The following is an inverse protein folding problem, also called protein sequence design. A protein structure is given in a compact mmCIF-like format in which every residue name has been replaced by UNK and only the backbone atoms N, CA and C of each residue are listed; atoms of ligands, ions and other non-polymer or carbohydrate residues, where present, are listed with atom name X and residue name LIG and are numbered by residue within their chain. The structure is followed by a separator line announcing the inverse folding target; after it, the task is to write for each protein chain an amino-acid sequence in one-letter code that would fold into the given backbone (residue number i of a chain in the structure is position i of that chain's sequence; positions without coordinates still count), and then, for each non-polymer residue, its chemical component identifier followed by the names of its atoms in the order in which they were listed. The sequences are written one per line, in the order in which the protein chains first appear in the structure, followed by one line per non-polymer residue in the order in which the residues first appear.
data_IF_882461728373
#
_entry.id   IF_882461728373
#
_cell.length_a   1.000
_cell.length_b   1.000
_cell.length_c   1.000
_cell.angle_alpha   90.00
_cell.angle_beta   90.00
_cell.angle_gamma   90.00
#
_symmetry.space_group_name_H-M   'P 1'
#
loop_
_entity.id
_entity.type
_entity.pdbx_description
1 polymer ?
#
# COMPACT_ATOMS: atom_id res chain seq x y z
N UNK A 1 -15.34 40.88 42.64
CA UNK A 1 -14.23 41.95 42.82
C UNK A 1 -13.03 41.65 42.00
N UNK A 2 -13.17 42.42 40.74
CA UNK A 2 -11.28 42.06 40.26
C UNK A 2 -10.39 40.21 40.03
N UNK A 3 -10.37 40.35 37.90
CA UNK A 3 -9.99 40.74 37.39
C UNK A 3 -8.18 40.61 37.72
N UNK A 4 -7.77 39.34 36.74
CA UNK A 4 -5.87 39.79 36.51
C UNK A 4 -5.87 38.16 35.66
N UNK A 5 -5.95 38.28 34.11
CA UNK A 5 -5.50 38.78 33.03
C UNK A 5 -4.27 39.30 33.29
N UNK A 6 -3.47 37.88 32.80
CA UNK A 6 -2.04 38.09 32.73
C UNK A 6 -1.56 37.75 31.14
N UNK A 7 -2.20 38.43 30.23
CA UNK A 7 -1.50 38.38 29.41
C UNK A 7 0.34 38.01 29.05
N UNK A 8 1.07 36.84 28.99
CA UNK A 8 1.99 36.95 28.29
C UNK A 8 2.48 37.31 27.33
N UNK A 9 2.29 38.60 26.97
CA UNK A 9 3.22 38.83 25.38
C UNK A 9 4.57 39.13 25.56
N UNK A 10 4.73 38.28 24.74
CA UNK A 10 6.78 38.71 24.39
C UNK A 10 6.44 37.60 22.86
N UNK A 11 6.36 37.74 22.09
CA UNK A 11 7.86 38.68 21.03
C UNK A 11 9.15 37.83 21.56
N UNK A 12 8.88 37.16 20.17
CA UNK A 12 10.78 37.59 19.51
C UNK A 12 10.54 36.54 18.28
N UNK A 13 10.11 37.45 17.09
CA UNK A 13 10.20 37.21 15.53
C UNK A 13 11.96 36.57 15.42
N UNK A 14 12.05 35.21 14.84
CA UNK A 14 12.62 34.87 13.90
C UNK A 14 12.52 34.40 12.58
N UNK A 15 12.38 34.92 11.36
CA UNK A 15 12.24 34.53 10.17
C UNK A 15 13.61 34.48 9.48
N UNK A 16 14.01 33.16 9.29
CA UNK A 16 15.04 33.45 8.02
C UNK A 16 14.35 33.51 6.62
N UNK A 17 14.10 34.99 6.09
CA UNK A 17 14.04 34.61 4.48
C UNK A 17 15.25 33.95 3.81
N UNK A 18 14.58 32.64 3.48
CA UNK A 18 15.97 31.66 2.73
C UNK A 18 15.44 32.30 1.23
N UNK A 19 15.51 33.47 0.86
CA UNK A 19 15.49 34.07 -0.53
C UNK A 19 17.22 34.03 -1.87
N UNK A 20 17.32 33.03 -2.00
CA UNK A 20 18.40 32.61 -3.07
C UNK A 20 18.12 31.12 -4.04
N UNK A 21 17.72 31.87 -5.12
CA UNK A 21 18.08 31.18 -6.00
C UNK A 21 19.59 31.97 -6.74
N UNK A 22 20.44 31.38 -7.36
CA UNK A 22 19.98 31.30 -8.88
C UNK A 22 20.85 30.14 -9.56
N UNK A 23 20.54 29.80 -10.99
CA UNK A 23 21.63 29.57 -11.99
C UNK A 23 21.66 27.89 -12.52
N UNK A 24 20.42 28.06 -13.44
CA UNK A 24 21.02 26.77 -14.83
C UNK A 24 22.08 26.90 -14.79
N UNK A 25 23.24 25.56 -15.38
CA UNK A 25 24.16 25.33 -16.36
C UNK A 25 23.49 24.49 -17.11
N UNK A 26 23.12 25.29 -18.50
CA UNK A 26 23.23 24.27 -19.84
C UNK A 26 23.71 23.33 -20.03
N UNK A 27 23.83 21.90 -19.81
CA UNK A 27 24.66 21.15 -20.50
C UNK A 27 23.79 20.35 -21.61
N UNK A 28 24.74 20.18 -22.43
CA UNK A 28 23.93 20.04 -23.89
C UNK A 28 24.95 18.44 -23.94
N UNK A 29 24.25 17.35 -24.11
CA UNK A 29 25.35 16.33 -25.05
C UNK A 29 23.74 14.80 -25.04
N UNK A 30 23.40 15.44 -26.48
CA UNK A 30 23.52 13.75 -27.14
C UNK A 30 23.47 12.50 -26.39
N UNK A 31 22.44 12.18 -27.15
CA UNK A 31 22.38 11.12 -28.32
C UNK A 31 21.86 9.64 -27.27
N UNK A 32 21.08 9.22 -27.28
CA UNK A 32 20.55 7.96 -27.47
C UNK A 32 19.26 7.89 -28.00
N UNK A 33 18.69 7.35 -29.18
CA UNK A 33 17.53 7.04 -29.32
C UNK A 33 17.34 5.95 -28.79
N UNK A 34 16.56 5.28 -27.93
CA UNK A 34 15.77 3.84 -28.06
C UNK A 34 14.44 4.34 -28.13
N UNK A 35 14.41 3.57 -29.75
CA UNK A 35 12.71 3.74 -29.94
C UNK A 35 12.48 2.48 -29.20
N UNK A 36 11.61 2.44 -28.75
CA UNK A 36 10.60 1.42 -28.16
C UNK A 36 9.12 1.77 -28.83
N UNK A 37 8.49 0.90 -29.85
CA UNK A 37 7.20 0.72 -30.62
C UNK A 37 6.34 0.51 -29.22
N UNK A 38 5.05 1.72 -29.09
CA UNK A 38 4.28 1.04 -28.33
C UNK A 38 3.38 1.22 -29.16
N UNK A 39 2.75 0.64 -30.00
CA UNK A 39 1.54 0.34 -30.86
C UNK A 39 0.21 0.70 -29.98
N UNK A 40 -0.24 1.79 -29.60
CA UNK A 40 -1.47 1.70 -29.05
C UNK A 40 -2.82 0.99 -29.66
N UNK A 41 -3.07 -0.05 -29.37
CA UNK A 41 -4.78 -0.57 -30.37
C UNK A 41 -4.90 0.11 -29.27
N UNK A 42 -5.79 1.71 -29.66
CA UNK A 42 -7.12 1.81 -29.35
C UNK A 42 -8.07 0.12 -30.17
N UNK A 43 -8.84 -0.60 -29.03
CA UNK A 43 -10.21 -1.21 -29.30
C UNK A 43 -11.11 -0.70 -28.87
N UNK A 44 -11.50 0.52 -30.08
CA UNK A 44 -13.37 0.48 -30.20
C UNK A 44 -13.82 -0.40 -29.48
N UNK A 45 -14.73 -0.10 -28.54
CA UNK A 45 -15.68 -1.07 -27.78
C UNK A 45 -16.70 -0.55 -28.45
N UNK A 46 -17.16 -1.10 -29.42
CA UNK A 46 -18.29 -0.88 -29.82
C UNK A 46 -19.68 -1.38 -29.00
N UNK A 47 -20.14 -0.14 -28.68
CA UNK A 47 -21.89 -0.17 -28.02
C UNK A 47 -22.25 -0.90 -28.56
N UNK A 48 -22.94 -2.19 -28.30
CA UNK A 48 -23.88 -3.54 -29.35
C UNK A 48 -24.93 -2.96 -28.29
N UNK A 49 -26.03 -2.28 -28.20
CA UNK A 49 -27.32 -2.38 -27.79
C UNK A 49 -28.18 -3.74 -28.40
N UNK A 50 -27.89 -4.81 -27.94
CA UNK A 50 -28.44 -6.50 -28.02
C UNK A 50 -29.63 -6.34 -27.17
N UNK A 51 -30.40 -6.02 -27.85
CA UNK A 51 -31.80 -6.26 -27.56
C UNK A 51 -32.45 -7.68 -26.59
N UNK A 52 -33.31 -7.96 -25.94
CA UNK A 52 -33.83 -9.06 -25.10
C UNK A 52 -34.22 -9.81 -25.58
N UNK A 53 -33.72 -11.38 -25.27
CA UNK A 53 -34.67 -12.06 -25.90
C UNK A 53 -34.91 -13.20 -24.65
N UNK A 54 -36.28 -13.19 -24.41
CA UNK A 54 -36.67 -14.04 -23.37
C UNK A 54 -36.53 -15.39 -24.15
N UNK A 55 -37.24 -16.54 -23.52
CA UNK A 55 -37.43 -17.84 -24.06
C UNK A 55 -36.22 -18.92 -24.03
N UNK A 56 -36.54 -20.03 -23.38
CA UNK A 56 -36.07 -21.37 -23.39
C UNK A 56 -35.76 -22.61 -22.24
N UNK A 57 -36.44 -22.62 -21.70
CA UNK A 57 -36.10 -23.80 -20.97
C UNK A 57 -35.66 -24.95 -21.79
N UNK A 58 -34.67 -25.56 -21.68
CA UNK A 58 -34.35 -27.23 -21.64
C UNK A 58 -33.52 -27.90 -20.51
N UNK A 59 -34.02 -28.28 -20.04
CA UNK A 59 -33.40 -29.41 -18.79
C UNK A 59 -32.23 -30.52 -20.36
N UNK A 60 -30.71 -30.70 -19.55
CA UNK A 60 -30.40 -31.26 -20.10
C UNK A 60 -29.22 -32.13 -19.27
N UNK A 61 -29.67 -32.84 -18.41
CA UNK A 61 -29.06 -33.90 -16.90
C UNK A 61 -28.16 -34.49 -18.19
N UNK A 62 -27.03 -34.61 -17.26
CA UNK A 62 -25.96 -35.60 -17.58
C UNK A 62 -24.52 -35.40 -16.22
N UNK A 63 -25.16 -36.58 -15.67
CA UNK A 63 -24.59 -37.29 -14.40
C UNK A 63 -23.28 -37.94 -14.75
N UNK A 64 -22.45 -37.97 -13.72
CA UNK A 64 -21.33 -38.92 -13.23
C UNK A 64 -19.68 -38.68 -13.26
N UNK A 65 -18.86 -38.35 -11.92
CA UNK A 65 -17.85 -38.80 -12.01
C UNK A 65 -16.83 -38.16 -12.35
N UNK A 66 -16.09 -37.42 -11.36
CA UNK A 66 -15.29 -38.07 -9.97
C UNK A 66 -14.70 -37.05 -9.07
N UNK A 67 -15.85 -36.92 -7.80
CA UNK A 67 -15.81 -36.49 -6.79
C UNK A 67 -13.77 -36.96 -6.14
N UNK A 68 -12.79 -36.51 -6.79
CA UNK A 68 -11.69 -36.47 -5.87
C UNK A 68 -11.92 -36.51 -4.42
N UNK A 69 -12.82 -36.65 -3.38
CA UNK A 69 -12.28 -36.32 -2.10
C UNK A 69 -11.28 -36.50 -1.93
N UNK A 70 -10.50 -35.37 -2.34
CA UNK A 70 -9.18 -35.47 -1.24
C UNK A 70 -9.42 -35.50 0.45
N UNK A 71 -9.38 -36.87 1.10
CA UNK A 71 -9.22 -37.24 2.12
C UNK A 71 -8.36 -36.14 3.23
N UNK A 72 -9.17 -35.38 3.88
CA UNK A 72 -8.69 -34.80 4.48
C UNK A 72 -8.51 -35.55 5.60
N UNK A 73 -7.06 -36.19 5.68
CA UNK A 73 -6.55 -36.55 6.86
C UNK A 73 -6.74 -35.88 8.15
N UNK A 74 -7.45 -36.04 9.03
CA UNK A 74 -7.73 -35.58 10.42
C UNK A 74 -6.61 -35.69 10.73
N UNK A 75 -5.90 -34.74 11.13
CA UNK A 75 -4.29 -34.71 11.74
C UNK A 75 -5.09 -35.55 13.16
N UNK A 76 -4.63 -36.44 14.14
CA UNK A 76 -4.61 -36.44 15.20
C UNK A 76 -4.24 -35.04 16.35
N UNK A 77 -4.81 -34.95 16.50
CA UNK A 77 -4.30 -34.06 18.10
C UNK A 77 -3.47 -34.11 18.60
N UNK A 78 -1.94 -33.47 18.48
CA UNK A 78 -1.33 -33.66 19.38
C UNK A 78 -1.74 -32.30 20.26
N UNK A 79 -1.78 -31.96 20.93
CA UNK A 79 -1.58 -30.70 21.93
C UNK A 79 0.02 -29.82 21.49
N UNK A 80 -0.03 -29.67 20.89
CA UNK A 80 1.50 -29.17 20.62
C UNK A 80 0.73 -27.48 19.69
N UNK A 81 1.18 -26.52 20.31
CA UNK A 81 1.22 -25.68 19.03
C UNK A 81 1.19 -25.77 17.65
N UNK A 82 0.17 -25.63 16.99
CA UNK A 82 -0.18 -26.05 15.58
C UNK A 82 0.13 -24.32 14.64
N UNK A 83 1.78 -24.78 14.94
CA UNK A 83 1.85 -23.63 14.25
C UNK A 83 1.90 -23.50 12.63
N UNK A 84 0.86 -22.93 12.21
CA UNK A 84 0.42 -22.34 10.71
C UNK A 84 1.31 -21.68 10.25
N UNK A 85 2.27 -22.12 9.11
CA UNK A 85 3.31 -21.46 8.35
C UNK A 85 2.33 -20.76 7.53
N UNK A 86 2.11 -19.02 7.40
CA UNK A 86 2.20 -18.83 6.34
C UNK A 86 2.73 -18.08 5.69
N UNK A 87 2.51 -17.81 4.24
CA UNK A 87 3.49 -18.09 3.21
C UNK A 87 3.51 -16.54 3.64
N UNK A 88 5.09 -15.89 3.78
CA UNK A 88 5.55 -14.48 3.74
C UNK A 88 5.05 -13.95 2.54
N UNK A 89 5.22 -14.17 1.20
CA UNK A 89 4.79 -13.25 0.25
C UNK A 89 3.11 -13.00 -0.20
N UNK A 90 1.97 -13.69 0.47
CA UNK A 90 1.12 -13.70 0.43
C UNK A 90 0.33 -12.66 1.80
N UNK A 91 1.34 -12.89 3.08
CA UNK A 91 1.17 -11.80 3.72
C UNK A 91 1.53 -10.17 3.41
N UNK A 92 2.80 -10.36 2.69
CA UNK A 92 3.20 -9.21 2.45
C UNK A 92 2.41 -8.11 1.11
N UNK A 93 1.61 -9.30 0.40
CA UNK A 93 0.88 -8.49 -0.34
C UNK A 93 -0.51 -7.69 0.58
N UNK A 94 -1.34 -9.06 1.20
CA UNK A 94 -2.26 -8.27 2.32
C UNK A 94 -1.76 -7.06 3.00
N UNK A 95 -0.38 -6.88 3.49
CA UNK A 95 -0.46 -5.44 4.11
C UNK A 95 -0.10 -4.33 2.53
N UNK A 96 0.54 -4.62 1.55
CA UNK A 96 0.30 -3.52 0.59
C UNK A 96 -0.99 -2.90 0.19
N UNK A 97 -1.28 -4.36 -0.01
CA UNK A 97 -3.45 -4.00 -0.40
C UNK A 97 -4.03 -2.87 1.22
N UNK A 98 -3.87 -3.82 2.16
CA UNK A 98 -4.72 -2.70 3.35
C UNK A 98 -4.13 -1.33 3.55
N UNK A 99 -2.38 -0.94 3.13
CA UNK A 99 -1.72 0.21 3.00
C UNK A 99 -2.52 0.96 1.86
N UNK A 100 -2.60 0.64 0.90
CA UNK A 100 -3.47 1.34 -0.48
C UNK A 100 -4.80 2.01 -0.36
N UNK A 101 -5.82 0.51 0.78
CA UNK A 101 -6.91 0.87 0.98
C UNK A 101 -7.46 1.81 1.83
N UNK A 102 -6.22 1.99 2.78
CA UNK A 102 -5.88 3.13 3.71
C UNK A 102 -5.79 4.61 3.04
N UNK A 103 -4.76 4.34 2.33
CA UNK A 103 -4.36 5.48 1.28
C UNK A 103 -5.58 6.20 0.54
N UNK A 104 -6.06 5.06 -0.11
CA UNK A 104 -8.06 5.28 -0.84
C UNK A 104 -8.81 5.83 -0.16
N UNK A 105 -8.91 5.70 1.41
CA UNK A 105 -10.37 5.87 2.14
C UNK A 105 -9.84 7.50 3.16
N UNK A 106 -8.62 7.41 3.50
CA UNK A 106 -8.43 9.48 3.77
C UNK A 106 -7.42 9.44 3.28
N UNK A 107 -7.20 10.28 2.38
CA UNK A 107 -6.21 11.16 0.99
C UNK A 107 -5.64 11.92 2.44
N UNK A 108 -6.30 12.93 3.45
CA UNK A 108 -6.04 14.02 4.17
C UNK A 108 -5.33 13.25 5.52
N UNK A 109 -5.60 11.89 5.84
CA UNK A 109 -5.22 11.48 7.34
C UNK A 109 -3.47 10.87 6.99
N UNK A 110 -2.91 11.20 7.77
CA UNK A 110 -1.68 10.15 7.78
C UNK A 110 -1.74 9.21 8.02
N UNK A 111 -0.76 8.22 7.60
CA UNK A 111 -0.72 6.86 7.61
C UNK A 111 0.29 6.61 8.74
N UNK A 112 0.21 5.64 9.88
CA UNK A 112 0.77 5.58 10.68
C UNK A 112 1.11 3.89 11.30
N UNK A 113 2.50 3.48 11.12
CA UNK A 113 2.73 1.56 11.18
C UNK A 113 3.45 1.43 12.10
N UNK A 114 2.91 0.55 13.15
CA UNK A 114 3.20 0.39 14.62
C UNK A 114 4.07 -1.38 14.49
N UNK A 115 5.23 -1.41 15.27
CA UNK A 115 6.32 -2.32 15.01
C UNK A 115 5.26 -3.11 16.54
N UNK A 116 6.04 -4.26 16.73
CA UNK A 116 5.80 -5.32 17.58
C UNK A 116 6.82 -4.64 18.93
N UNK A 117 7.96 -4.23 18.57
CA UNK A 117 8.78 -3.56 19.62
C UNK A 117 8.39 -2.42 19.85
N UNK A 118 7.07 -1.99 19.56
CA UNK A 118 6.69 -0.66 19.57
C UNK A 118 6.90 0.61 19.46
N UNK A 119 7.80 0.17 18.49
CA UNK A 119 8.29 1.58 17.35
C UNK A 119 6.98 2.15 16.46
N UNK A 120 6.98 3.10 16.36
CA UNK A 120 6.03 3.74 15.23
C UNK A 120 6.78 4.59 14.08
N UNK A 121 6.66 4.17 13.08
CA UNK A 121 6.50 4.90 11.70
C UNK A 121 5.37 6.02 11.46
N UNK A 122 4.84 7.57 11.98
CA UNK A 122 4.29 8.53 11.76
C UNK A 122 4.47 8.66 9.76
N UNK A 123 3.53 9.52 9.28
CA UNK A 123 3.48 9.81 8.31
C UNK A 123 4.18 8.84 7.25
N UNK A 124 3.58 8.05 6.87
CA UNK A 124 3.69 6.66 5.64
C UNK A 124 3.47 7.05 4.40
N UNK A 125 4.76 7.18 3.14
CA UNK A 125 4.46 7.89 1.99
C UNK A 125 3.86 6.67 1.21
N UNK A 126 4.79 5.95 0.82
CA UNK A 126 4.76 4.92 0.76
C UNK A 126 5.59 3.17 0.62
N UNK A 127 4.94 1.98 0.86
CA UNK A 127 5.34 0.54 1.13
C UNK A 127 5.58 0.13 0.20
N UNK A 128 6.83 -0.61 -0.03
CA UNK A 128 7.35 -1.34 -1.68
C UNK A 128 7.75 -2.55 -0.68
N UNK A 129 7.12 -3.68 -1.41
CA UNK A 129 7.56 -5.18 -0.85
C UNK A 129 8.87 -5.65 -1.77
N UNK A 130 9.43 -6.14 -1.41
CA UNK A 130 10.82 -6.76 -1.35
C UNK A 130 10.98 -7.89 -2.15
N UNK A 131 11.92 -8.28 -3.38
CA UNK A 131 11.95 -9.58 -3.66
C UNK A 131 11.83 -10.64 -2.63
N UNK A 132 10.66 -12.10 -2.30
CA UNK A 132 10.46 -12.73 -1.49
C UNK A 132 9.77 -12.27 -0.42
N UNK A 133 9.25 -11.44 -0.56
CA UNK A 133 7.88 -11.19 1.23
C UNK A 133 8.26 -11.00 2.12
N UNK A 134 9.06 -11.09 2.53
CA UNK A 134 9.43 -11.15 3.79
C UNK A 134 10.18 -9.55 4.59
N UNK A 135 10.28 -9.08 3.48
CA UNK A 135 10.93 -7.30 3.89
C UNK A 135 10.26 -6.53 3.32
N UNK A 136 9.72 -5.29 3.66
CA UNK A 136 9.15 -4.23 2.82
C UNK A 136 9.85 -2.88 3.39
N UNK A 137 10.25 -1.98 2.03
CA UNK A 137 10.72 -0.61 2.37
C UNK A 137 9.49 0.39 2.37
N UNK A 138 9.68 1.40 3.69
CA UNK A 138 8.80 1.57 4.53
C UNK A 138 9.21 3.30 4.05
N UNK A 139 8.79 4.30 3.32
CA UNK A 139 9.23 5.50 2.63
C UNK A 139 8.03 6.58 3.99
N UNK A 140 9.10 7.55 5.08
CA UNK A 140 7.89 8.18 5.43
C UNK A 140 9.02 9.85 5.37
N UNK A 141 7.60 10.27 5.67
CA UNK A 141 8.11 11.85 5.55
C UNK A 141 8.66 12.39 7.08
N UNK A 142 9.35 12.93 7.31
CA UNK A 142 10.17 13.98 8.48
C UNK A 142 10.37 14.73 8.45
N UNK A 143 10.37 16.25 9.08
CA UNK A 143 11.26 17.35 9.80
C UNK A 143 12.26 17.59 8.33
N UNK A 144 13.48 16.63 8.34
CA UNK A 144 14.74 16.35 7.86
C UNK A 144 14.10 15.99 6.44
N UNK A 145 12.97 15.80 5.90
CA UNK A 145 12.61 15.21 4.67
C UNK A 145 12.63 13.77 4.30
N UNK A 146 12.54 12.95 3.73
CA UNK A 146 12.28 11.90 3.32
C UNK A 146 13.39 10.79 3.70
N UNK A 147 12.75 9.43 4.50
CA UNK A 147 13.61 8.70 4.99
C UNK A 147 12.84 6.88 4.60
N UNK A 148 13.76 6.28 4.78
CA UNK A 148 13.36 4.99 3.72
C UNK A 148 13.99 4.15 5.27
N UNK A 149 12.65 2.97 5.48
CA UNK A 149 13.43 2.06 6.51
C UNK A 149 12.88 0.81 5.97
N UNK A 150 13.93 -0.41 6.19
CA UNK A 150 13.88 -1.71 5.92
C UNK A 150 13.12 -2.18 6.87
N UNK A 151 12.09 -3.42 6.68
CA UNK A 151 11.49 -3.86 8.11
C UNK A 151 11.12 -5.18 7.58
N UNK A 152 11.14 -6.12 8.70
CA UNK A 152 10.89 -7.37 8.42
C UNK A 152 9.32 -6.98 8.81
N UNK A 153 8.23 -8.11 7.55
CA UNK A 153 7.11 -8.06 7.58
C UNK A 153 6.57 -8.94 8.98
N UNK A 154 7.45 -9.74 9.69
CA UNK A 154 6.55 -10.30 10.66
C UNK A 154 6.71 -9.47 12.10
N UNK A 155 7.80 -7.95 11.68
CA UNK A 155 7.68 -7.02 12.76
C UNK A 155 6.51 -5.74 12.97
N UNK A 156 5.74 -6.03 11.96
CA UNK A 156 4.73 -5.68 11.76
C UNK A 156 3.28 -5.65 12.20
N UNK A 157 3.10 -5.03 13.16
CA UNK A 157 2.00 -5.24 14.31
C UNK A 157 0.77 -4.41 13.52
N UNK A 158 0.63 -3.25 12.73
CA UNK A 158 -0.36 -2.68 12.87
C UNK A 158 -0.40 -1.65 12.03
N UNK A 159 -1.40 -0.95 10.64
CA UNK A 159 -1.23 0.31 10.03
C UNK A 159 -2.24 1.03 10.48
N UNK A 160 -2.14 2.16 10.54
CA UNK A 160 -3.52 2.96 11.03
C UNK A 160 -3.57 4.34 10.59
N UNK A 161 -4.83 5.03 10.50
CA UNK A 161 -4.98 6.61 10.50
C UNK A 161 -4.81 6.82 11.60
N UNK A 162 -3.77 7.75 11.94
CA UNK A 162 -3.56 9.43 12.76
C UNK A 162 -4.33 10.15 12.51
#
# INVERSE_FOLDING_TARGET
MRMQLIMCLTLLCFTPVFALTPKTPADKQMGNSSKTNSTQKYVDVDQDDGEFNAIGSKKKKKSTKSSSAKKHVAAMHSTGDMVMIINPEMRAQDLNEAFAFLRKMSKTRAISMTLLDGRSFTHVLSMDVMKGGTMVIVKTSTTKGVKYHVVNIENIENITHE
#
